data_IF_564331858803
#
_entry.id   IF_564331858803
#
_cell.length_a   1.000
_cell.length_b   1.000
_cell.length_c   1.000
_cell.angle_alpha   90.00
_cell.angle_beta   90.00
_cell.angle_gamma   90.00
#
_symmetry.space_group_name_H-M   'P 1'
#
loop_
_entity.id
_entity.type
_entity.pdbx_description
1 polymer ?
#
# COMPACT_ATOMS: atom_id res chain seq x y z
N UNK A 1 -1.03 -1.54 -21.99
CA UNK A 1 -1.53 -2.13 -20.93
C UNK A 1 -0.43 -2.12 -19.87
N UNK A 2 -0.08 -1.48 -19.30
CA UNK A 2 0.97 -2.21 -18.09
C UNK A 2 0.63 -3.07 -16.94
N UNK A 3 1.45 -3.63 -17.07
CA UNK A 3 1.10 -5.34 -16.45
C UNK A 3 1.15 -4.68 -14.72
N UNK A 4 -0.30 -5.12 -14.12
CA UNK A 4 -0.73 -4.82 -12.60
C UNK A 4 0.45 -5.46 -11.66
N UNK A 5 0.73 -6.48 -12.32
CA UNK A 5 1.40 -7.23 -11.43
C UNK A 5 2.98 -6.61 -11.66
N UNK A 6 3.32 -5.63 -12.30
CA UNK A 6 4.63 -4.89 -12.35
C UNK A 6 4.38 -3.18 -11.49
N UNK A 7 3.39 -2.90 -11.97
CA UNK A 7 3.07 -1.81 -11.20
C UNK A 7 2.89 -2.08 -9.60
N UNK A 8 2.05 -2.96 -9.28
CA UNK A 8 1.66 -3.70 -7.97
C UNK A 8 3.30 -3.65 -6.99
N UNK A 9 4.78 -4.40 -8.06
CA UNK A 9 6.08 -4.16 -6.70
C UNK A 9 6.39 -3.55 -6.83
N UNK A 10 6.24 -2.09 -8.21
CA UNK A 10 7.27 -0.78 -8.37
C UNK A 10 6.44 -0.03 -6.47
N UNK A 11 4.81 -0.36 -6.32
CA UNK A 11 4.57 0.94 -5.59
C UNK A 11 4.36 0.28 -4.47
N UNK A 12 4.49 -1.22 -4.31
CA UNK A 12 4.55 -2.02 -2.76
C UNK A 12 6.47 -1.75 -2.36
N UNK A 13 7.13 -1.68 -3.48
CA UNK A 13 8.76 -1.14 -3.29
C UNK A 13 9.03 0.55 -2.50
N UNK A 14 7.92 1.00 -3.13
CA UNK A 14 7.88 2.61 -3.02
C UNK A 14 7.50 3.14 -1.24
N UNK A 15 6.55 2.06 -1.04
CA UNK A 15 5.75 2.43 0.19
C UNK A 15 6.29 1.88 1.43
N UNK A 16 6.37 0.17 1.09
CA UNK A 16 6.76 -0.40 2.23
C UNK A 16 8.48 -1.20 2.09
N UNK A 17 9.50 -0.59 1.10
CA UNK A 17 10.55 -1.13 0.96
C UNK A 17 10.84 -2.76 1.08
N UNK A 18 9.87 -3.28 0.14
CA UNK A 18 10.00 -4.74 0.07
C UNK A 18 9.08 -5.24 -1.23
N UNK A 19 9.56 -6.75 -1.82
CA UNK A 19 8.65 -6.75 -2.78
C UNK A 19 7.15 -7.36 -1.78
N UNK A 20 6.04 -7.31 -2.55
CA UNK A 20 4.73 -7.98 -2.70
C UNK A 20 4.78 -9.28 -2.22
N UNK A 21 3.54 -9.23 -1.79
CA UNK A 21 3.38 -10.78 -1.40
C UNK A 21 3.87 -12.39 -2.39
N UNK A 22 4.60 -13.16 -1.52
CA UNK A 22 4.54 -14.40 -2.65
C UNK A 22 4.24 -15.84 -2.12
N UNK A 23 4.09 -16.84 -2.33
CA UNK A 23 3.43 -17.86 -1.94
C UNK A 23 3.90 -18.26 -0.37
N UNK A 24 3.89 -17.12 0.48
CA UNK A 24 3.72 -17.38 1.70
C UNK A 24 2.57 -17.28 2.67
N UNK A 25 2.21 -18.13 3.73
CA UNK A 25 0.81 -17.70 4.28
C UNK A 25 -0.24 -18.55 4.35
N UNK A 26 -1.30 -18.59 4.54
CA UNK A 26 -2.37 -19.56 4.47
C UNK A 26 -3.21 -19.30 3.66
N UNK A 27 -3.40 -18.57 3.02
CA UNK A 27 -3.67 -18.05 1.59
C UNK A 27 -3.03 -16.99 0.62
N UNK A 28 -2.05 -18.10 0.11
CA UNK A 28 -0.98 -16.92 -1.45
C UNK A 28 -2.02 -16.14 -2.57
N UNK A 29 -2.97 -16.85 -2.76
CA UNK A 29 -3.90 -16.35 -4.47
C UNK A 29 -4.81 -15.47 -3.98
N UNK A 30 -5.11 -15.03 -2.18
CA UNK A 30 -6.22 -13.82 -1.93
C UNK A 30 -5.04 -12.76 -1.62
N UNK A 31 -3.86 -13.23 -0.78
CA UNK A 31 -2.81 -12.13 -1.13
C UNK A 31 -2.73 -11.32 -2.44
N UNK A 32 -2.12 -12.17 -3.25
CA UNK A 32 -1.94 -11.25 -4.88
C UNK A 32 -3.03 -10.82 -5.16
N UNK A 33 -4.30 -11.08 -4.66
CA UNK A 33 -5.40 -10.41 -5.61
C UNK A 33 -5.75 -9.31 -4.85
N UNK A 34 -5.81 -9.44 -3.76
CA UNK A 34 -5.57 -7.96 -2.72
C UNK A 34 -4.50 -6.67 -2.92
N UNK A 35 -3.31 -6.95 -3.09
CA UNK A 35 -2.19 -6.44 -3.36
C UNK A 35 -1.50 -5.95 -4.68
N UNK A 36 -2.42 -6.16 -5.72
CA UNK A 36 -2.73 -6.76 -7.20
C UNK A 36 -3.53 -5.16 -7.51
N UNK A 37 -5.14 -5.35 -7.03
CA UNK A 37 -5.85 -4.71 -6.82
C UNK A 37 -5.31 -3.32 -6.11
N UNK A 38 -5.04 -3.14 -5.15
CA UNK A 38 -4.86 -2.27 -4.29
C UNK A 38 -3.92 -1.19 -4.96
N UNK A 39 -2.22 -2.15 -5.11
CA UNK A 39 -1.62 -1.05 -5.20
C UNK A 39 -0.58 -1.62 -6.69
N UNK A 40 -1.68 -1.98 -7.65
CA UNK A 40 -1.15 -2.29 -9.17
C UNK A 40 -2.12 -1.64 -9.96
N UNK A 41 -3.60 -0.90 -9.22
CA UNK A 41 -4.92 -0.88 -9.75
C UNK A 41 -5.28 0.53 -9.38
N UNK A 42 -5.25 0.27 -7.76
CA UNK A 42 -6.55 1.72 -7.15
C UNK A 42 -4.86 2.99 -7.09
N UNK A 43 -3.79 2.55 -6.43
CA UNK A 43 -3.14 3.31 -6.20
C UNK A 43 -2.50 4.22 -7.25
N UNK A 44 -2.63 3.99 -8.43
CA UNK A 44 -3.11 4.43 -9.99
C UNK A 44 -4.05 5.47 -10.63
N UNK A 45 -5.00 5.56 -10.02
CA UNK A 45 -6.58 5.69 -10.13
C UNK A 45 -6.69 7.61 -9.60
N UNK A 46 -6.86 8.17 -10.38
CA UNK A 46 -7.09 9.81 -10.05
C UNK A 46 -5.80 10.42 -9.67
N UNK A 47 -6.07 11.55 -9.13
CA UNK A 47 -4.61 12.42 -9.58
C UNK A 47 -4.49 12.41 -7.80
N UNK A 48 -4.51 12.35 -6.68
CA UNK A 48 -3.66 12.15 -5.78
C UNK A 48 -2.55 11.82 -5.47
N UNK A 49 -1.68 11.90 -4.61
CA UNK A 49 -0.36 11.87 -4.75
C UNK A 49 -0.12 10.89 -4.34
N UNK A 50 1.01 10.04 -3.65
CA UNK A 50 1.01 9.05 -2.93
C UNK A 50 1.14 9.30 -0.92
N UNK A 51 1.78 10.47 -0.81
CA UNK A 51 1.46 11.47 0.43
C UNK A 51 0.22 11.73 0.38
N UNK A 52 -0.72 12.17 -0.52
CA UNK A 52 -2.05 12.39 -0.13
C UNK A 52 -3.08 11.28 0.18
N UNK A 53 -2.76 9.98 -0.50
CA UNK A 53 -3.16 8.98 -0.20
C UNK A 53 -2.76 7.80 1.01
N UNK A 54 -1.49 7.83 1.56
CA UNK A 54 -1.20 7.55 2.71
C UNK A 54 -1.82 8.12 3.81
N UNK A 55 -1.91 9.27 3.65
CA UNK A 55 -2.80 10.50 4.72
C UNK A 55 -3.66 10.08 5.02
N UNK A 56 -4.99 9.78 4.07
CA UNK A 56 -6.70 9.39 3.95
C UNK A 56 -6.54 8.00 4.39
N UNK A 57 -5.58 6.97 4.25
CA UNK A 57 -5.24 5.56 4.67
C UNK A 57 -5.24 5.29 5.90
N UNK A 58 -4.10 6.25 6.98
CA UNK A 58 -3.51 6.70 8.17
C UNK A 58 -4.92 6.78 9.28
N UNK A 59 -5.51 8.21 8.44
CA UNK A 59 -6.78 8.28 9.06
C UNK A 59 -7.93 7.23 9.24
N UNK A 60 -8.33 6.52 7.98
CA UNK A 60 -9.08 5.30 8.02
C UNK A 60 -9.00 4.39 9.02
N UNK A 61 -7.23 3.42 8.70
CA UNK A 61 -6.56 2.94 9.61
C UNK A 61 -7.07 3.33 11.14
N UNK A 62 -6.73 4.65 11.61
CA UNK A 62 -6.59 4.88 12.50
C UNK A 62 -8.01 4.86 13.60
N UNK A 63 -9.22 5.36 12.52
CA UNK A 63 -9.87 5.25 13.05
C UNK A 63 -11.23 4.03 12.95
N UNK A 64 -11.22 3.30 12.53
CA UNK A 64 -11.38 1.79 12.63
C UNK A 64 -10.10 1.08 13.39
N UNK A 65 -9.15 1.94 14.17
CA UNK A 65 -8.81 0.73 14.98
C UNK A 65 -7.96 -0.66 14.34
N UNK A 66 -7.55 -0.71 13.31
CA UNK A 66 -7.08 -1.84 12.42
C UNK A 66 -4.90 -1.48 12.65
N UNK A 67 -4.70 -1.54 13.73
CA UNK A 67 -3.22 -1.25 14.53
C UNK A 67 -2.09 -2.05 13.85
N UNK A 68 -2.54 -3.12 13.06
CA UNK A 68 -1.31 -3.74 12.34
C UNK A 68 -1.15 -3.00 11.10
N UNK A 69 -2.30 -2.66 10.58
CA UNK A 69 -2.03 -1.86 9.28
C UNK A 69 -1.46 -0.73 9.34
N UNK A 70 -2.38 0.29 10.19
CA UNK A 70 -1.83 1.49 11.00
C UNK A 70 -0.53 1.45 10.95
N UNK A 71 0.36 0.87 11.60
CA UNK A 71 1.71 0.55 11.78
C UNK A 71 2.50 1.07 10.61
N UNK A 72 1.92 -0.41 9.54
CA UNK A 72 2.95 -0.18 7.88
C UNK A 72 2.57 0.79 7.47
N UNK A 73 1.41 1.78 7.21
CA UNK A 73 0.58 2.73 6.84
C UNK A 73 1.34 4.03 7.20
N UNK A 74 1.91 4.11 8.52
CA UNK A 74 2.73 5.24 9.21
C UNK A 74 3.90 5.35 8.46
N UNK A 75 4.64 3.93 8.52
CA UNK A 75 5.74 4.02 7.71
C UNK A 75 5.87 4.15 6.15
N UNK A 76 4.83 3.95 5.64
CA UNK A 76 4.44 4.11 4.29
C UNK A 76 4.63 5.60 4.04
N UNK A 77 3.93 6.66 4.60
CA UNK A 77 3.44 7.44 4.49
C UNK A 77 5.35 8.18 5.32
N UNK A 78 5.77 7.92 6.20
CA UNK A 78 7.06 8.79 6.03
C UNK A 78 7.96 8.36 5.03
N UNK A 79 8.25 7.30 4.69
CA UNK A 79 8.71 7.00 3.38
C UNK A 79 7.87 7.84 2.49
N UNK A 80 6.92 8.33 1.79
CA UNK A 80 7.08 8.98 1.06
C UNK A 80 6.75 10.30 1.22
N UNK A 81 7.56 10.85 2.51
CA UNK A 81 8.07 12.17 2.30
C UNK A 81 6.48 13.09 3.41
N UNK A 82 5.98 12.56 4.03
CA UNK A 82 5.06 12.71 4.80
C UNK A 82 6.24 13.09 5.88
N UNK A 83 5.75 14.26 7.13
CA UNK A 83 6.80 14.68 8.56
C UNK A 83 5.57 14.49 9.48
N UNK A 84 6.25 14.18 10.71
CA UNK A 84 5.25 14.37 11.96
C UNK A 84 5.02 15.70 12.17
N UNK A 85 4.04 16.50 13.08
CA UNK A 85 4.39 17.60 13.70
C UNK A 85 4.88 17.89 15.06
#
# INVERSE_FOLDING_TARGET
MEDRIQRCAEKFGILFGAAPAGEEGTDPEFMKILQRFIFGEVCYVGELSDADRELVTVTVLAVNQTLPQLKAHVGAALNVGCTPV
#
